data_IF_118062966170
#
_entry.id   IF_118062966170
#
_cell.length_a   1.000
_cell.length_b   1.000
_cell.length_c   1.000
_cell.angle_alpha   90.00
_cell.angle_beta   90.00
_cell.angle_gamma   90.00
#
_symmetry.space_group_name_H-M   'P 1'
#
loop_
_entity.id
_entity.type
_entity.pdbx_description
1 polymer ?
#
# COMPACT_ATOMS: atom_id res chain seq x y z
N UNK A 1 -6.32 15.41 -10.11
CA UNK A 1 -6.30 14.16 -10.54
C UNK A 1 -5.02 13.34 -10.44
N UNK A 2 -3.94 14.14 -10.78
CA UNK A 2 -2.70 13.74 -10.65
C UNK A 2 -2.23 13.27 -9.42
N UNK A 3 -2.48 13.84 -8.24
CA UNK A 3 -2.01 13.42 -6.99
C UNK A 3 -2.81 12.32 -6.39
N UNK A 4 -3.96 11.78 -6.69
CA UNK A 4 -3.91 10.26 -6.16
C UNK A 4 -3.19 9.45 -6.49
N UNK A 5 -2.40 9.57 -8.18
CA UNK A 5 -1.44 9.09 -8.85
C UNK A 5 -0.48 9.32 -8.50
N UNK A 6 0.12 10.05 -7.91
CA UNK A 6 1.23 10.39 -7.10
C UNK A 6 1.38 9.73 -5.64
N UNK A 7 0.12 9.62 -5.07
CA UNK A 7 0.38 8.66 -4.20
C UNK A 7 0.26 7.23 -4.10
N UNK A 8 -0.08 6.71 -5.18
CA UNK A 8 0.14 5.39 -5.36
C UNK A 8 1.56 4.86 -6.33
N UNK A 9 1.87 5.95 -6.81
CA UNK A 9 3.26 5.66 -7.79
C UNK A 9 4.42 5.88 -6.33
N UNK A 10 4.48 6.29 -5.34
CA UNK A 10 5.00 6.58 -4.20
C UNK A 10 4.96 5.38 -3.24
N UNK A 11 3.87 4.59 -2.90
CA UNK A 11 3.63 3.65 -2.36
C UNK A 11 4.21 2.70 -2.84
N UNK A 12 4.36 2.48 -4.50
CA UNK A 12 4.78 1.16 -4.97
C UNK A 12 6.60 1.75 -5.32
N UNK A 13 6.92 2.35 -5.63
CA UNK A 13 8.20 2.68 -5.13
C UNK A 13 8.85 2.55 -4.05
N UNK A 14 8.10 2.97 -3.22
CA UNK A 14 8.72 2.71 -1.50
C UNK A 14 8.03 0.87 -1.09
N UNK A 15 7.59 -0.03 -1.51
CA UNK A 15 7.02 -0.94 -1.77
C UNK A 15 8.84 -1.93 -2.47
N UNK A 16 8.49 -1.39 -4.12
CA UNK A 16 9.75 -2.08 -4.70
C UNK A 16 11.19 -2.16 -3.87
N UNK A 17 11.26 -0.75 -3.12
CA UNK A 17 12.92 -0.39 -2.90
C UNK A 17 12.69 -1.18 -1.50
N UNK A 18 11.42 -1.71 -0.73
CA UNK A 18 11.89 -1.88 0.61
C UNK A 18 11.95 -1.07 1.20
N UNK A 19 11.35 0.63 1.07
CA UNK A 19 11.80 1.57 1.80
C UNK A 19 10.02 1.70 2.77
N UNK A 20 10.22 1.04 3.73
CA UNK A 20 8.63 1.57 4.50
C UNK A 20 8.71 3.20 4.90
N UNK A 21 9.24 3.85 5.01
CA UNK A 21 9.11 5.32 5.26
C UNK A 21 8.29 5.73 4.35
N UNK A 22 9.21 5.18 2.83
CA UNK A 22 8.79 6.37 1.72
C UNK A 22 6.96 5.20 1.59
N UNK A 23 6.98 4.19 1.83
CA UNK A 23 5.71 3.16 1.38
C UNK A 23 4.87 3.87 2.30
N UNK A 24 4.76 4.63 3.42
CA UNK A 24 3.58 5.07 4.10
C UNK A 24 3.20 6.78 4.43
N UNK A 25 4.63 7.31 3.53
CA UNK A 25 4.61 8.84 3.58
C UNK A 25 3.79 9.65 3.48
N UNK A 26 2.29 9.26 2.85
CA UNK A 26 1.16 9.66 2.09
C UNK A 26 -0.02 9.37 3.17
N UNK A 27 0.42 8.08 3.48
CA UNK A 27 -0.89 7.70 4.17
C UNK A 27 -1.76 8.11 5.23
N UNK A 28 -2.94 8.26 5.93
CA UNK A 28 -3.37 8.47 6.83
C UNK A 28 -3.15 7.92 8.18
N UNK A 29 -2.86 8.88 9.41
CA UNK A 29 -2.73 7.71 10.71
C UNK A 29 -3.95 6.65 10.77
N UNK A 30 -5.06 6.84 10.71
CA UNK A 30 -5.89 5.97 10.52
C UNK A 30 -6.36 4.66 9.41
N UNK A 31 -5.82 4.77 8.65
CA UNK A 31 -6.05 4.22 7.57
C UNK A 31 -6.50 2.56 7.91
N UNK A 32 -7.34 2.27 7.18
CA UNK A 32 -7.57 0.92 7.37
C UNK A 32 -6.85 -0.13 6.34
N UNK A 33 -6.15 -1.27 6.63
CA UNK A 33 -5.62 -2.06 5.19
C UNK A 33 -6.37 -3.37 5.38
N UNK A 34 -6.85 -4.02 4.32
CA UNK A 34 -7.44 -5.49 4.06
C UNK A 34 -6.72 -5.87 3.44
N UNK A 35 -6.59 -7.82 3.88
CA UNK A 35 -5.91 -8.20 2.56
C UNK A 35 -7.18 -9.14 2.57
N UNK A 36 -7.38 -8.89 0.55
CA UNK A 36 -8.24 -9.54 0.24
C UNK A 36 -8.17 -10.73 -0.24
N UNK A 37 -8.82 -11.95 -0.25
CA UNK A 37 -8.81 -13.19 -1.17
C UNK A 37 -9.96 -13.52 -1.57
N UNK A 38 -10.05 -13.97 -2.85
CA UNK A 38 -11.50 -14.81 -2.61
C UNK A 38 -12.87 -14.31 -2.17
N UNK A 39 -12.30 -12.79 -2.06
CA UNK A 39 -13.81 -12.45 -1.35
C UNK A 39 -13.62 -12.17 0.06
N UNK A 40 -12.85 -13.37 0.54
CA UNK A 40 -13.00 -13.05 1.94
C UNK A 40 -11.47 -12.09 2.37
N UNK A 41 -11.77 -11.58 3.38
CA UNK A 41 -10.81 -10.73 4.60
C UNK A 41 -10.08 -11.36 5.34
N UNK A 42 -8.70 -12.11 4.53
CA UNK A 42 -7.99 -13.13 5.61
C UNK A 42 -7.40 -12.17 6.68
N UNK A 43 -6.64 -10.55 6.18
CA UNK A 43 -6.40 -10.02 7.35
C UNK A 43 -7.03 -8.64 7.17
N UNK A 44 -7.63 -7.58 8.29
CA UNK A 44 -7.76 -6.28 8.69
C UNK A 44 -6.77 -5.57 9.73
N UNK A 45 -6.27 -4.37 9.32
CA UNK A 45 -5.23 -4.30 10.34
C UNK A 45 -5.89 -2.50 10.24
N UNK A 46 -5.84 -2.02 11.22
CA UNK A 46 -6.55 -0.24 11.66
C UNK A 46 -5.39 0.67 12.41
N UNK A 47 -4.77 1.38 11.25
CA UNK A 47 -4.06 2.49 12.00
C UNK A 47 -3.06 2.17 11.18
N UNK A 48 -1.89 3.52 10.96
CA UNK A 48 -0.79 3.48 10.71
C UNK A 48 0.55 2.84 11.16
N UNK A 49 0.81 2.35 12.71
CA UNK A 49 1.42 1.82 13.48
C UNK A 49 1.03 0.38 12.84
N UNK A 50 0.08 -0.27 13.20
CA UNK A 50 -0.56 -1.60 12.80
C UNK A 50 0.03 -1.76 11.47
N UNK A 51 -0.50 -1.14 10.47
CA UNK A 51 0.13 -1.61 9.24
C UNK A 51 1.80 -1.59 8.86
N UNK A 52 2.47 -0.44 9.66
CA UNK A 52 3.92 -0.13 9.53
C UNK A 52 4.78 -1.81 10.06
N UNK A 53 4.30 -2.22 11.14
CA UNK A 53 4.80 -3.18 12.22
C UNK A 53 4.65 -4.67 11.11
N UNK A 54 3.21 -4.73 10.64
CA UNK A 54 2.70 -5.75 9.25
C UNK A 54 4.02 -5.95 8.09
N UNK A 55 4.34 -4.33 7.30
CA UNK A 55 4.82 -4.24 6.38
C UNK A 55 6.59 -4.12 6.40
N UNK A 56 6.88 -4.27 8.11
CA UNK A 56 8.26 -4.58 7.98
C UNK A 56 8.39 -6.27 8.12
N UNK A 57 7.64 -6.61 9.11
CA UNK A 57 7.64 -8.47 9.20
C UNK A 57 7.40 -8.62 7.17
N UNK A 58 6.59 -8.38 6.58
CA UNK A 58 6.40 -8.58 5.40
C UNK A 58 7.68 -8.57 4.28
N UNK A 59 8.37 -7.76 4.50
CA UNK A 59 9.84 -7.52 3.89
C UNK A 59 10.22 -8.33 3.97
N UNK A 60 10.16 -9.00 5.13
CA UNK A 60 11.20 -10.13 5.49
C UNK A 60 10.73 -11.74 4.31
N UNK A 61 9.44 -11.93 3.78
CA UNK A 61 9.51 -12.89 2.77
C UNK A 61 9.66 -12.54 1.67
N UNK A 62 10.80 -11.44 1.18
CA UNK A 62 11.30 -11.60 -0.21
C UNK A 62 12.67 -11.50 -0.24
N UNK A 63 13.39 -11.73 -1.11
CA UNK A 63 14.88 -11.37 -1.38
C UNK A 63 14.49 -10.28 -2.34
N UNK A 64 13.53 -10.00 -3.05
CA UNK A 64 13.19 -9.62 -4.60
C UNK A 64 11.56 -9.30 -4.43
N UNK A 65 10.79 -8.14 -4.66
CA UNK A 65 9.60 -7.71 -5.23
C UNK A 65 9.70 -6.31 -5.82
N UNK A 66 8.39 -6.41 -6.98
CA UNK A 66 8.32 -5.62 -7.48
C UNK A 66 7.48 -5.18 -8.48
N UNK A 67 6.30 -4.31 -8.03
CA UNK A 67 4.96 -4.23 -8.49
C UNK A 67 4.95 -2.87 -9.53
N UNK A 68 4.08 -3.21 -10.84
CA UNK A 68 4.15 -2.80 -11.81
C UNK A 68 2.52 -2.27 -12.18
N UNK A 69 2.34 -0.51 -12.09
CA UNK A 69 0.95 -0.15 -12.50
C UNK A 69 0.65 -0.62 -14.21
N UNK A 70 -0.11 -1.23 -14.35
CA UNK A 70 -0.74 -1.46 -15.40
C UNK A 70 -1.91 -0.45 -16.23
N UNK A 71 -2.85 0.00 -15.32
CA UNK A 71 -3.93 0.76 -15.81
C UNK A 71 -3.91 2.16 -14.05
N UNK A 72 -4.71 3.24 -14.53
CA UNK A 72 -5.68 3.57 -13.74
C UNK A 72 -7.00 3.93 -13.70
N UNK A 73 -7.72 3.67 -12.87
CA UNK A 73 -9.44 3.91 -13.12
C UNK A 73 -9.71 4.89 -12.25
N UNK A 74 -10.08 6.05 -12.11
CA UNK A 74 -10.48 7.61 -11.74
C UNK A 74 -11.96 7.21 -11.73
N UNK A 75 -12.50 7.67 -10.48
CA UNK A 75 -13.94 7.59 -9.57
C UNK A 75 -13.66 8.82 -9.43
N UNK A 76 -14.89 9.90 -8.82
CA UNK A 76 -14.93 10.88 -8.45
C UNK A 76 -14.52 11.00 -6.84
N UNK A 77 -14.23 9.80 -6.17
CA UNK A 77 -13.98 9.95 -4.47
C UNK A 77 -12.67 9.00 -4.70
N UNK A 78 -12.37 8.07 -5.44
CA UNK A 78 -11.35 6.90 -5.59
C UNK A 78 -10.31 6.87 -6.79
N UNK A 79 -9.36 6.31 -6.83
CA UNK A 79 -8.31 5.87 -7.65
C UNK A 79 -8.14 4.77 -7.34
N UNK A 80 -8.11 3.31 -8.40
CA UNK A 80 -7.59 2.32 -8.07
C UNK A 80 -6.96 1.75 -9.75
#
# INVERSE_FOLDING_TARGET
MTDRVNIINNYIDGYNQFDIKKMVADLDDNIVFENIQNNETSLSLKGLTAFKQQAETAKTYFTKRTQVVKSFKHFDNSTE
#
